data_IF_985922863366
#
_entry.id   IF_985922863366
#
_cell.length_a   1.000
_cell.length_b   1.000
_cell.length_c   1.000
_cell.angle_alpha   90.00
_cell.angle_beta   90.00
_cell.angle_gamma   90.00
#
_symmetry.space_group_name_H-M   'P 1'
#
loop_
_entity.id
_entity.type
_entity.pdbx_description
1 polymer ?
#
# COMPACT_ATOMS: atom_id res chain seq x y z
N UNK A 1 -18.43 -13.20 5.71
CA UNK A 1 -19.53 -12.56 5.28
C UNK A 1 -18.51 -11.64 4.51
N UNK A 2 -19.10 -10.58 3.69
CA UNK A 2 -17.83 -9.75 2.92
C UNK A 2 -18.13 -8.62 3.46
N UNK A 3 -16.86 -7.66 4.45
CA UNK A 3 -17.18 -6.64 4.45
C UNK A 3 -16.28 -5.47 4.11
N UNK A 4 -16.37 -4.19 3.54
CA UNK A 4 -16.23 -2.95 3.11
C UNK A 4 -15.34 -2.45 4.26
N UNK A 5 -13.75 -2.16 3.91
CA UNK A 5 -13.20 -1.14 4.86
C UNK A 5 -12.84 -0.02 4.14
N UNK A 6 -12.82 0.97 4.85
CA UNK A 6 -12.86 2.67 3.94
C UNK A 6 -12.37 3.52 5.60
N UNK A 7 -10.87 3.76 5.25
CA UNK A 7 -10.15 5.23 6.32
C UNK A 7 -10.40 6.28 5.65
N UNK A 8 -10.17 7.27 6.38
CA UNK A 8 -10.38 8.91 5.90
C UNK A 8 -8.84 8.76 6.08
N UNK A 9 -8.04 8.83 6.28
CA UNK A 9 -6.88 8.65 6.47
C UNK A 9 -5.95 8.33 5.42
N UNK A 10 -6.50 7.41 4.41
CA UNK A 10 -6.07 7.08 2.91
C UNK A 10 -6.93 7.56 2.19
N UNK A 11 -6.41 7.36 0.98
CA UNK A 11 -7.08 8.33 -0.62
C UNK A 11 -8.17 7.55 -0.52
N UNK A 12 -9.58 8.35 -1.01
CA UNK A 12 -10.80 8.02 -1.41
C UNK A 12 -10.44 6.89 -2.44
N UNK A 13 -11.80 5.72 -2.55
CA UNK A 13 -11.63 5.08 -3.65
C UNK A 13 -12.86 6.27 -4.63
N UNK A 14 -11.68 6.66 -5.91
CA UNK A 14 -12.57 7.52 -6.78
C UNK A 14 -13.11 6.35 -7.98
N UNK A 15 -12.83 5.79 -8.05
CA UNK A 15 -13.03 5.01 -9.24
C UNK A 15 -14.14 3.53 -8.58
N UNK A 16 -14.45 2.75 -9.50
CA UNK A 16 -15.40 1.46 -9.00
C UNK A 16 -14.61 0.62 -8.35
N UNK A 17 -13.90 0.95 -7.26
CA UNK A 17 -12.96 -0.28 -6.15
C UNK A 17 -13.45 0.19 -4.70
N UNK A 18 -13.12 -0.11 -4.10
CA UNK A 18 -13.07 -0.21 -2.32
C UNK A 18 -11.48 -0.44 -1.93
N UNK A 19 -11.20 0.60 -1.13
CA UNK A 19 -9.49 0.58 -0.09
C UNK A 19 -9.58 -0.62 0.13
N UNK A 20 -10.24 -1.28 0.68
CA UNK A 20 -9.85 -2.60 1.25
C UNK A 20 -11.62 -3.70 1.29
N UNK A 21 -11.25 -4.72 1.23
CA UNK A 21 -12.57 -5.60 1.15
C UNK A 21 -11.82 -6.46 2.29
N UNK A 22 -12.77 -6.84 3.72
CA UNK A 22 -12.24 -8.22 4.21
C UNK A 22 -13.42 -9.08 3.67
N UNK A 23 -12.97 -10.41 3.95
CA UNK A 23 -13.05 -11.67 3.24
C UNK A 23 -12.71 -12.60 4.30
N UNK A 24 -13.40 -13.41 5.29
CA UNK A 24 -13.07 -14.85 5.97
C UNK A 24 -11.95 -14.86 6.51
N UNK A 25 -11.67 -13.42 7.38
CA UNK A 25 -10.50 -12.87 8.27
C UNK A 25 -9.09 -12.66 7.63
N UNK A 26 -9.41 -12.55 6.10
CA UNK A 26 -8.61 -12.17 5.58
C UNK A 26 -9.01 -10.26 4.79
N UNK A 27 -7.43 -9.50 4.96
CA UNK A 27 -8.42 -8.09 4.06
C UNK A 27 -7.47 -8.05 3.08
N UNK A 28 -7.55 -7.43 2.28
CA UNK A 28 -7.37 -7.25 0.78
C UNK A 28 -7.22 -6.05 0.45
N UNK A 29 -6.09 -5.17 0.30
CA UNK A 29 -5.71 -3.95 0.45
C UNK A 29 -5.57 -3.56 -1.11
N UNK A 30 -6.18 -3.00 -1.41
CA UNK A 30 -5.99 -2.34 -3.25
C UNK A 30 -5.03 -1.85 -3.11
N UNK A 31 -4.31 -1.65 -4.79
CA UNK A 31 -3.42 -0.59 -4.76
C UNK A 31 -3.14 0.38 -4.06
N UNK A 32 -2.36 1.20 -3.34
CA UNK A 32 -2.28 2.18 -2.55
C UNK A 32 -1.07 3.04 -3.42
N UNK A 33 -1.60 4.10 -4.43
CA UNK A 33 -1.24 5.39 -4.53
C UNK A 33 -0.26 6.50 -3.66
N UNK A 34 1.06 6.84 -3.60
CA UNK A 34 1.74 7.62 -2.98
C UNK A 34 0.77 9.29 -2.31
N UNK A 35 -0.59 8.87 -2.66
CA UNK A 35 -1.50 10.37 -2.29
C UNK A 35 -1.86 10.96 -0.69
N UNK A 36 -1.06 11.64 -0.35
CA UNK A 36 -1.54 11.97 0.90
C UNK A 36 -3.10 12.40 0.84
N UNK A 37 -4.11 11.90 1.88
CA UNK A 37 -5.28 11.80 1.89
C UNK A 37 -5.89 13.11 2.95
N UNK A 38 -5.14 14.33 3.20
CA UNK A 38 -5.46 15.86 3.85
C UNK A 38 -5.33 16.13 2.54
N UNK A 39 -4.20 16.12 1.62
CA UNK A 39 -3.93 17.74 0.86
C UNK A 39 -4.25 17.00 -0.59
N UNK A 40 -4.60 15.65 -0.87
CA UNK A 40 -4.76 15.15 -2.32
C UNK A 40 -3.45 15.12 -3.10
N UNK A 41 -2.03 15.47 -2.62
CA UNK A 41 -0.73 15.68 -3.01
C UNK A 41 -0.27 14.31 -3.27
N UNK A 42 0.32 14.31 -4.43
CA UNK A 42 1.30 13.21 -4.52
C UNK A 42 3.02 13.40 -3.70
N UNK A 43 3.59 12.63 -2.93
CA UNK A 43 4.85 12.18 -3.10
C UNK A 43 5.73 12.66 -3.65
N UNK A 44 7.00 13.35 -3.75
CA UNK A 44 8.20 13.30 -4.77
C UNK A 44 9.37 12.75 -4.59
N UNK A 45 9.68 11.59 -5.48
CA UNK A 45 10.31 10.68 -5.61
C UNK A 45 10.11 9.37 -4.71
N UNK A 46 11.10 8.31 -5.19
CA UNK A 46 10.60 7.07 -5.07
C UNK A 46 10.92 6.56 -3.59
N UNK A 47 11.52 7.29 -2.63
CA UNK A 47 11.56 7.23 -1.49
C UNK A 47 10.28 8.05 -0.48
N UNK A 48 9.96 8.85 -0.88
CA UNK A 48 8.32 9.55 -0.36
C UNK A 48 7.12 9.09 -0.51
N UNK A 49 7.38 8.49 -1.84
CA UNK A 49 6.46 7.77 -2.71
C UNK A 49 6.11 6.62 -1.69
N UNK A 50 7.07 5.98 -1.71
CA UNK A 50 7.33 4.23 -0.47
C UNK A 50 6.35 4.31 0.36
N UNK A 51 7.27 5.06 1.29
CA UNK A 51 6.54 6.33 2.82
C UNK A 51 5.39 6.18 2.28
N UNK A 52 4.67 6.86 1.71
CA UNK A 52 3.34 7.43 1.66
C UNK A 52 2.01 6.64 1.33
N UNK A 53 2.32 5.16 0.30
CA UNK A 53 1.81 4.01 0.07
C UNK A 53 1.76 3.03 1.03
N UNK A 54 2.97 3.18 1.92
CA UNK A 54 2.88 2.38 2.75
C UNK A 54 2.29 2.58 4.55
N UNK A 55 1.97 4.30 4.15
CA UNK A 55 1.85 4.78 5.29
C UNK A 55 -0.19 4.37 5.41
N UNK A 56 -0.66 4.97 3.63
CA UNK A 56 -2.41 4.68 3.31
C UNK A 56 -2.40 2.92 3.61
N UNK A 57 -1.59 2.01 3.28
CA UNK A 57 -1.55 0.87 3.84
C UNK A 57 -1.83 0.65 5.24
N UNK A 58 -0.96 1.02 5.92
CA UNK A 58 -1.22 1.17 7.62
C UNK A 58 -2.60 1.71 8.05
N UNK A 59 -3.39 2.90 7.77
CA UNK A 59 -4.29 3.67 7.79
C UNK A 59 -5.36 2.57 7.30
N UNK A 60 -5.17 1.87 6.58
CA UNK A 60 -6.40 1.30 6.10
C UNK A 60 -6.37 0.05 6.92
N UNK A 61 -5.51 -0.70 7.23
CA UNK A 61 -4.96 -1.81 8.54
C UNK A 61 -5.70 -1.42 9.69
N UNK A 62 -5.37 -0.26 10.08
CA UNK A 62 -5.71 0.39 11.34
C UNK A 62 -7.26 0.38 11.59
N UNK A 63 -7.93 0.63 10.46
CA UNK A 63 -9.45 0.64 9.98
C UNK A 63 -10.32 -0.80 10.22
N UNK A 64 -9.24 -1.48 9.71
CA UNK A 64 -9.69 -3.04 9.95
C UNK A 64 -9.39 -3.18 11.51
N UNK A 65 -8.87 -2.40 12.41
CA UNK A 65 -8.57 -3.20 13.67
C UNK A 65 -6.77 -4.24 13.56
N UNK A 66 -6.15 -3.64 12.33
CA UNK A 66 -5.28 -4.89 12.39
C UNK A 66 -3.85 -3.62 12.20
N UNK A 67 -2.78 -3.93 11.97
CA UNK A 67 -1.42 -3.29 11.84
C UNK A 67 -0.53 -4.02 10.51
N UNK A 68 0.68 -3.28 10.84
CA UNK A 68 1.64 -4.16 9.58
C UNK A 68 1.97 -5.13 10.27
N UNK A 69 1.98 -5.71 10.92
CA UNK A 69 2.30 -6.77 11.40
C UNK A 69 1.19 -8.20 11.28
N UNK A 70 0.04 -7.60 10.59
CA UNK A 70 -0.50 -8.37 10.07
C UNK A 70 -0.50 -9.24 8.52
N UNK A 71 0.14 -8.20 7.88
CA UNK A 71 0.65 -8.60 6.36
C UNK A 71 1.18 -10.16 5.94
N UNK A 72 0.64 -10.70 5.35
CA UNK A 72 1.42 -12.05 5.01
C UNK A 72 1.50 -11.63 3.70
N UNK A 73 1.20 -10.92 2.54
CA UNK A 73 1.41 -10.92 1.22
C UNK A 73 1.88 -9.20 0.39
N UNK A 74 2.87 -8.73 0.19
CA UNK A 74 2.68 -7.32 -0.51
C UNK A 74 3.51 -8.12 -1.92
N UNK A 75 2.46 -6.95 -2.88
CA UNK A 75 2.76 -6.51 -4.14
C UNK A 75 3.54 -5.39 -4.73
N UNK A 76 4.49 -4.79 -4.78
CA UNK A 76 5.08 -3.85 -4.93
C UNK A 76 5.54 -3.72 -6.74
N UNK A 77 4.73 -2.59 -7.05
CA UNK A 77 4.84 -2.26 -8.96
C UNK A 77 5.80 -0.80 -8.72
N UNK A 78 6.88 -0.68 -9.74
CA UNK A 78 7.69 0.26 -9.64
C UNK A 78 7.57 0.93 -11.07
N UNK A 79 7.77 2.01 -11.15
CA UNK A 79 7.69 2.61 -12.37
C UNK A 79 9.06 1.95 -13.67
N UNK A 80 9.79 2.11 -12.77
CA UNK A 80 11.54 1.76 -12.98
C UNK A 80 12.17 0.96 -12.13
N UNK A 81 13.07 -0.38 -12.68
CA UNK A 81 13.83 -0.93 -11.82
C UNK A 81 14.66 -0.16 -11.01
N UNK A 82 15.23 0.73 -11.68
CA UNK A 82 16.07 1.20 -10.63
C UNK A 82 15.74 2.25 -9.50
N UNK A 83 14.37 2.52 -9.49
CA UNK A 83 14.08 2.73 -8.10
C UNK A 83 13.64 1.43 -7.23
N UNK A 84 13.93 0.43 -7.14
CA UNK A 84 13.83 -0.57 -5.89
C UNK A 84 14.74 -0.12 -4.83
N UNK A 85 16.37 0.40 -5.07
CA UNK A 85 17.08 0.39 -4.00
C UNK A 85 16.40 1.41 -2.64
N UNK A 86 15.65 2.40 -3.09
CA UNK A 86 15.02 3.34 -2.45
C UNK A 86 13.63 3.39 -1.85
N UNK A 87 12.95 2.40 -2.66
CA UNK A 87 11.99 1.92 -2.18
C UNK A 87 11.96 1.22 -1.21
N UNK A 88 12.98 -0.21 -1.35
CA UNK A 88 13.50 -0.97 -0.82
C UNK A 88 14.51 -0.62 1.03
N UNK A 89 14.61 0.68 0.72
CA UNK A 89 15.07 1.25 2.15
C UNK A 89 14.20 1.69 2.92
N UNK A 90 13.03 2.50 2.54
CA UNK A 90 11.72 2.82 3.35
C UNK A 90 10.92 1.50 3.63
N UNK A 91 10.92 0.67 2.50
CA UNK A 91 10.43 -0.35 3.05
C UNK A 91 10.15 -1.38 4.63
N UNK A 92 11.70 -1.48 4.77
CA UNK A 92 12.20 -2.60 5.42
C UNK A 92 12.45 -1.50 6.69
N UNK A 93 11.65 0.16 7.20
CA UNK A 93 11.21 0.60 8.30
C UNK A 93 10.30 0.25 8.79
N UNK A 94 9.17 -0.76 8.24
CA UNK A 94 7.90 -0.77 8.16
C UNK A 94 7.69 -1.96 9.07
N UNK A 95 8.79 -2.96 9.01
CA UNK A 95 8.53 -4.22 9.47
C UNK A 95 9.65 -4.65 9.97
N UNK A 96 9.28 -5.50 11.49
CA UNK A 96 10.44 -5.77 12.42
C UNK A 96 10.60 -7.03 12.47
N UNK A 97 12.03 -7.81 11.45
CA UNK A 97 11.95 -9.35 11.45
C UNK A 97 11.49 -9.89 11.03
N UNK A 98 10.15 -10.12 10.96
CA UNK A 98 9.84 -10.93 9.87
C UNK A 98 8.44 -10.28 8.42
N UNK A 99 9.23 -10.30 7.38
CA UNK A 99 8.73 -9.66 5.98
C UNK A 99 7.29 -10.44 5.52
N UNK A 100 7.04 -9.80 5.10
CA UNK A 100 5.37 -10.74 4.95
C UNK A 100 6.28 -11.43 3.20
N UNK A 101 5.97 -12.24 2.54
CA UNK A 101 5.85 -12.61 1.17
C UNK A 101 6.02 -11.50 0.66
N UNK A 102 6.85 -11.35 -0.73
CA UNK A 102 6.51 -10.27 -1.96
C UNK A 102 7.00 -10.92 -2.74
N UNK A 103 6.55 -10.01 -4.15
CA UNK A 103 6.32 -9.59 -5.09
C UNK A 103 6.92 -8.11 -5.89
N UNK A 104 7.89 -8.00 -6.56
CA UNK A 104 8.04 -6.40 -6.64
C UNK A 104 9.05 -6.58 -8.24
N UNK A 105 7.94 -6.03 -9.06
CA UNK A 105 8.16 -5.83 -10.84
C UNK A 105 7.94 -4.46 -11.20
N UNK A 106 8.95 -3.83 -11.58
CA UNK A 106 8.57 -2.86 -13.09
C UNK A 106 7.54 -3.13 -14.04
N UNK A 107 6.48 -2.08 -13.91
CA UNK A 107 5.59 -2.24 -14.94
C UNK A 107 5.66 -1.17 -16.07
N UNK A 108 4.85 -0.83 -17.27
CA UNK A 108 5.13 -0.24 -18.25
C UNK A 108 4.60 1.52 -17.49
N UNK A 109 3.31 1.40 -16.50
CA UNK A 109 3.24 2.83 -16.49
C UNK A 109 2.58 2.69 -14.99
N UNK A 110 2.10 3.32 -14.06
CA UNK A 110 1.08 3.39 -12.84
C UNK A 110 -0.02 4.45 -13.25
N UNK A 111 -0.82 4.71 -12.41
CA UNK A 111 -2.15 5.56 -12.04
C UNK A 111 -1.13 6.81 -11.86
N UNK A 112 -1.55 7.81 -12.47
CA UNK A 112 -1.23 9.40 -12.29
C UNK A 112 0.26 9.19 -12.31
N UNK A 113 1.21 8.49 -13.11
CA UNK A 113 2.55 8.39 -13.38
C UNK A 113 3.36 7.82 -11.74
N UNK A 114 2.67 7.34 -11.10
CA UNK A 114 3.40 7.23 -9.47
C UNK A 114 4.46 6.66 -10.20
N UNK A 115 5.39 6.84 -9.18
CA UNK A 115 6.88 5.74 -8.97
C UNK A 115 6.62 4.55 -8.52
N UNK A 116 5.72 4.32 -7.48
CA UNK A 116 5.88 3.00 -6.68
C UNK A 116 4.23 3.01 -6.20
N UNK A 117 3.64 1.70 -6.42
CA UNK A 117 2.66 1.39 -6.21
C UNK A 117 2.19 -0.15 -5.18
N UNK A 118 1.41 -0.09 -3.98
CA UNK A 118 1.69 -1.07 -2.88
C UNK A 118 0.62 -1.40 -3.32
N UNK A 119 0.03 -3.03 -2.82
CA UNK A 119 -0.87 -4.03 -2.38
C UNK A 119 -0.38 -4.48 -1.25
N UNK A 120 -1.13 -5.30 -0.63
CA UNK A 120 -1.27 -5.93 0.63
C UNK A 120 -2.18 -6.98 1.08
N UNK A 121 -1.74 -8.36 1.09
CA UNK A 121 -2.77 -8.96 1.93
C UNK A 121 -2.84 -9.26 3.70
N UNK A 122 -3.54 -9.31 4.33
CA UNK A 122 -3.19 -9.40 5.63
C UNK A 122 -4.31 -10.56 6.07
N UNK A 123 -4.20 -10.76 7.19
CA UNK A 123 -4.87 -11.81 8.04
C UNK A 123 -4.87 -11.46 9.43
N UNK A 124 -6.53 -11.59 10.29
CA UNK A 124 -6.68 -11.87 11.59
C UNK A 124 -5.70 -12.84 12.75
#
# INVERSE_FOLDING_TARGET
MKKVICSQKAPGAIGPYSQAIEASGMVFVSGQLPIDAATGVMAEGAEAQACQSLENIKHILEEAGLGMANIVKTTVFLADMSLFADMNKVYATYFDGAFPARSAVAVKALPKDALVEIECIAVR
#
